data_IF_305741772098
#
_entry.id   IF_305741772098
#
_cell.length_a   1.000
_cell.length_b   1.000
_cell.length_c   1.000
_cell.angle_alpha   90.00
_cell.angle_beta   90.00
_cell.angle_gamma   90.00
#
_symmetry.space_group_name_H-M   'P 1'
#
loop_
_entity.id
_entity.type
_entity.pdbx_description
1 polymer ?
#
# COMPACT_ATOMS: atom_id res chain seq x y z
N UNK A 1 -24.53 9.85 -9.38
CA UNK A 1 -24.65 8.75 -8.19
C UNK A 1 -24.40 9.20 -7.05
N UNK A 2 -23.11 9.76 -6.54
CA UNK A 2 -22.32 9.77 -5.65
C UNK A 2 -23.13 11.68 -5.07
N UNK A 3 -24.00 12.46 -5.47
CA UNK A 3 -24.65 13.45 -5.31
C UNK A 3 -25.89 12.92 -4.82
N UNK A 4 -26.58 12.09 -5.16
CA UNK A 4 -27.86 11.60 -5.43
C UNK A 4 -28.07 10.44 -4.01
N UNK A 5 -26.94 10.06 -3.22
CA UNK A 5 -27.52 8.89 -2.49
C UNK A 5 -26.75 8.98 -1.33
N UNK A 6 -27.45 9.11 -0.08
CA UNK A 6 -27.34 9.11 0.79
C UNK A 6 -26.42 8.49 1.79
N UNK A 7 -25.15 8.62 2.50
CA UNK A 7 -24.57 7.73 3.34
C UNK A 7 -25.49 6.54 4.46
N UNK A 8 -25.76 5.87 4.61
CA UNK A 8 -24.21 4.71 4.53
C UNK A 8 -24.77 3.88 2.79
N UNK A 9 -26.02 4.28 1.89
CA UNK A 9 -26.49 3.56 1.05
C UNK A 9 -24.96 3.82 -0.18
N UNK A 10 -24.40 5.16 -0.24
CA UNK A 10 -23.55 6.05 -0.95
C UNK A 10 -22.10 4.76 -0.90
N UNK A 11 -21.77 4.00 0.17
CA UNK A 11 -20.65 3.20 0.25
C UNK A 11 -21.18 2.08 -0.30
N UNK A 12 -22.10 1.39 0.16
CA UNK A 12 -22.33 0.30 -0.83
C UNK A 12 -22.54 -0.14 -2.14
N UNK A 13 -22.92 1.25 -3.05
CA UNK A 13 -23.12 1.78 -4.24
C UNK A 13 -21.47 1.97 -4.80
N UNK A 14 -20.40 2.40 -4.04
CA UNK A 14 -19.34 2.40 -4.82
C UNK A 14 -18.31 1.21 -4.41
N UNK A 15 -18.60 0.05 -3.41
CA UNK A 15 -18.30 -1.10 -3.30
C UNK A 15 -18.78 -1.89 -4.32
N UNK A 16 -19.94 -2.32 -4.93
CA UNK A 16 -20.49 -2.62 -5.61
C UNK A 16 -20.02 -2.41 -7.39
N UNK A 17 -19.91 -1.14 -7.12
CA UNK A 17 -19.23 -0.32 -8.51
C UNK A 17 -17.77 -1.11 -8.62
N UNK A 18 -17.06 -0.47 -7.35
CA UNK A 18 -15.57 -1.32 -7.75
C UNK A 18 -15.56 -2.72 -7.88
N UNK A 19 -16.31 -3.44 -7.46
CA UNK A 19 -16.44 -4.96 -7.20
C UNK A 19 -16.75 -5.55 -8.42
N UNK A 20 -17.54 -4.49 -9.80
CA UNK A 20 -17.92 -4.78 -10.80
C UNK A 20 -17.07 -4.28 -11.62
N UNK A 21 -16.37 -3.67 -11.78
CA UNK A 21 -14.80 -3.18 -12.32
C UNK A 21 -13.63 -4.26 -11.90
N UNK A 22 -13.52 -4.80 -10.89
CA UNK A 22 -12.55 -5.62 -10.65
C UNK A 22 -12.88 -7.00 -11.16
N UNK A 23 -14.30 -7.16 -11.31
CA UNK A 23 -14.70 -8.47 -11.47
C UNK A 23 -14.45 -8.41 -13.61
N UNK A 24 -14.53 -7.23 -14.08
CA UNK A 24 -14.14 -7.56 -15.31
C UNK A 24 -13.10 -8.21 -15.88
N UNK A 25 -11.73 -7.61 -15.47
CA UNK A 25 -10.63 -8.83 -15.65
C UNK A 25 -10.74 -9.82 -15.84
N UNK A 26 -11.55 -10.67 -14.72
CA UNK A 26 -11.86 -12.05 -14.96
C UNK A 26 -12.61 -12.78 -15.92
N UNK A 27 -13.53 -12.25 -16.40
CA UNK A 27 -14.47 -11.74 -17.23
C UNK A 27 -13.79 -11.42 -18.59
N UNK A 28 -13.11 -10.88 -18.68
CA UNK A 28 -12.24 -10.27 -20.09
C UNK A 28 -11.39 -11.29 -20.43
N UNK A 29 -10.68 -12.15 -19.28
CA UNK A 29 -9.50 -13.22 -19.05
C UNK A 29 -10.25 -14.79 -20.40
N UNK A 30 -11.31 -14.62 -19.71
CA UNK A 30 -12.33 -15.97 -20.20
C UNK A 30 -12.37 -15.76 -21.85
N UNK A 31 -12.73 -14.42 -21.94
CA UNK A 31 -13.28 -14.29 -23.68
C UNK A 31 -12.41 -13.87 -24.20
N UNK A 32 -11.45 -13.22 -24.17
CA UNK A 32 -10.14 -12.39 -25.26
C UNK A 32 -9.20 -13.81 -25.52
N UNK A 33 -9.14 -13.94 -26.76
CA UNK A 33 -8.21 -15.01 -27.22
C UNK A 33 -6.99 -14.26 -27.91
N UNK A 34 -6.75 -13.10 -27.79
CA UNK A 34 -5.57 -12.53 -28.07
C UNK A 34 -5.20 -11.50 -27.27
N UNK A 35 -4.15 -11.24 -26.54
CA UNK A 35 -3.83 -10.16 -25.79
C UNK A 35 -3.26 -8.76 -26.67
N UNK A 36 -4.19 -7.13 -26.54
CA UNK A 36 -2.94 -6.33 -27.38
C UNK A 36 -1.93 -6.06 -26.68
N UNK A 37 -1.05 -6.15 -27.93
CA UNK A 37 0.20 -6.10 -27.54
C UNK A 37 1.06 -4.60 -27.58
N UNK A 38 1.05 -4.50 -26.32
CA UNK A 38 1.17 -2.84 -26.35
C UNK A 38 2.09 -2.78 -25.25
N UNK A 39 3.65 -2.30 -25.35
CA UNK A 39 5.21 -2.59 -24.71
C UNK A 39 4.99 -1.15 -24.51
N UNK A 40 5.48 -0.63 -23.40
CA UNK A 40 5.77 0.53 -22.80
C UNK A 40 4.79 2.09 -22.90
N UNK A 41 4.32 2.54 -21.88
CA UNK A 41 5.05 2.70 -20.80
C UNK A 41 4.30 2.65 -19.40
N UNK A 42 3.49 1.83 -19.30
CA UNK A 42 2.73 1.09 -17.79
C UNK A 42 3.01 1.46 -16.67
N UNK A 43 4.74 0.73 -16.63
CA UNK A 43 5.29 1.31 -15.40
C UNK A 43 5.91 2.32 -15.03
N UNK A 44 5.82 2.82 -15.60
CA UNK A 44 6.32 4.84 -15.74
C UNK A 44 4.78 5.34 -14.94
N UNK A 45 3.85 4.98 -15.75
CA UNK A 45 2.29 5.65 -15.85
C UNK A 45 1.92 5.41 -14.24
N UNK A 46 2.39 3.81 -13.88
CA UNK A 46 1.80 3.57 -12.79
C UNK A 46 2.84 3.97 -11.20
N UNK A 47 4.14 4.15 -11.79
CA UNK A 47 4.97 4.98 -11.06
C UNK A 47 4.70 6.25 -10.30
N UNK A 48 4.47 6.84 -11.59
CA UNK A 48 3.93 8.43 -11.26
C UNK A 48 2.76 8.13 -10.61
N UNK A 49 1.81 7.36 -10.78
CA UNK A 49 0.56 7.19 -10.00
C UNK A 49 0.65 6.43 -8.65
N UNK A 50 2.11 5.99 -8.08
CA UNK A 50 2.35 6.01 -6.66
C UNK A 50 2.64 7.11 -6.02
N UNK A 51 3.75 8.15 -7.29
CA UNK A 51 4.33 9.28 -6.86
C UNK A 51 3.41 9.98 -6.40
N UNK A 52 1.82 10.09 -7.36
CA UNK A 52 0.74 11.33 -6.80
C UNK A 52 -0.05 10.55 -5.63
N UNK A 53 -0.11 9.23 -5.29
CA UNK A 53 -1.05 9.00 -3.95
C UNK A 53 -0.14 9.13 -3.12
N UNK A 54 1.24 8.81 -3.17
CA UNK A 54 1.91 9.02 -2.08
C UNK A 54 2.00 10.85 -1.19
N UNK A 55 2.05 11.69 -2.09
CA UNK A 55 2.11 12.70 -1.88
C UNK A 55 0.74 12.98 -1.40
N UNK A 56 -0.41 12.31 -1.72
CA UNK A 56 -1.90 12.39 -1.07
C UNK A 56 -1.47 12.12 0.28
N UNK A 57 -1.00 10.85 0.28
CA UNK A 57 -0.37 10.79 1.79
C UNK A 57 0.46 11.14 2.38
N UNK A 58 1.61 12.14 2.13
CA UNK A 58 2.11 13.10 3.18
C UNK A 58 1.48 14.47 3.33
N UNK A 59 0.32 14.82 2.24
CA UNK A 59 -0.75 15.84 2.54
C UNK A 59 -1.46 15.61 3.54
N UNK A 60 -1.75 14.23 3.77
CA UNK A 60 -2.76 13.60 4.93
C UNK A 60 -1.73 13.79 6.09
N UNK A 61 -0.87 13.20 6.37
CA UNK A 61 -0.05 13.90 7.55
C UNK A 61 0.40 15.64 7.83
N UNK A 62 0.81 16.14 6.76
CA UNK A 62 0.60 17.67 6.48
C UNK A 62 -0.57 18.52 7.85
N UNK A 63 -1.88 17.82 7.01
CA UNK A 63 -3.10 18.23 7.33
C UNK A 63 -3.32 17.83 8.79
N UNK A 64 -3.08 16.92 9.19
CA UNK A 64 -2.89 16.45 10.55
C UNK A 64 -2.44 16.98 11.71
N UNK A 65 -0.76 17.56 11.08
CA UNK A 65 -0.57 18.44 12.08
C UNK A 65 -0.57 19.95 12.10
N UNK A 66 -1.35 20.57 10.81
CA UNK A 66 -1.75 21.98 10.90
C UNK A 66 -2.77 22.02 11.99
N UNK A 67 -3.89 20.85 11.98
CA UNK A 67 -4.97 21.29 13.09
C UNK A 67 -4.48 20.73 14.63
N UNK A 68 -3.49 20.25 14.87
CA UNK A 68 -2.70 20.37 16.16
C UNK A 68 -2.38 21.11 16.87
N UNK A 69 -2.05 21.16 17.94
CA UNK A 69 -0.80 22.32 19.07
C UNK A 69 0.25 21.93 18.61
N UNK A 70 1.33 22.43 18.29
CA UNK A 70 2.28 21.76 18.16
C UNK A 70 3.43 21.64 19.24
N UNK A 71 2.88 20.41 19.12
CA UNK A 71 3.76 19.43 21.04
C UNK A 71 4.74 18.45 20.23
N UNK A 72 5.70 18.38 21.06
CA UNK A 72 6.31 17.51 20.83
C UNK A 72 6.14 16.03 20.35
N UNK A 73 4.71 15.27 20.89
CA UNK A 73 4.24 14.30 20.57
C UNK A 73 3.78 14.33 19.15
N UNK A 74 3.29 16.25 18.74
CA UNK A 74 2.65 15.94 16.90
C UNK A 74 3.84 15.80 16.14
N UNK A 75 5.14 16.33 16.13
CA UNK A 75 5.77 16.40 15.50
C UNK A 75 6.49 14.51 15.51
N UNK A 76 6.86 14.25 16.40
CA UNK A 76 7.06 12.65 16.30
C UNK A 76 6.24 11.97 15.96
N UNK A 77 4.75 12.20 15.93
CA UNK A 77 4.01 11.54 15.38
C UNK A 77 4.05 11.71 13.67
N UNK A 78 3.94 13.24 13.15
CA UNK A 78 4.39 13.06 12.19
C UNK A 78 5.89 12.93 11.19
N UNK A 79 6.99 12.57 12.03
CA UNK A 79 7.80 12.17 11.48
C UNK A 79 7.67 11.29 11.33
N UNK A 80 7.33 10.81 12.29
CA UNK A 80 7.04 8.98 11.84
C UNK A 80 6.08 8.21 11.01
N UNK A 81 5.11 9.57 10.68
CA UNK A 81 4.29 9.25 9.69
C UNK A 81 4.98 9.73 8.50
N UNK A 82 5.65 10.51 8.42
CA UNK A 82 6.51 10.91 7.18
C UNK A 82 7.82 9.54 6.66
N UNK A 83 8.43 9.01 7.76
CA UNK A 83 9.04 7.94 7.37
C UNK A 83 8.79 7.46 7.17
N UNK A 84 7.54 6.41 7.87
CA UNK A 84 6.73 5.72 6.67
C UNK A 84 6.19 6.03 5.65
N UNK A 85 5.85 7.24 4.85
CA UNK A 85 5.84 7.36 3.31
C UNK A 85 7.14 6.62 2.60
N UNK A 86 8.06 7.64 2.77
CA UNK A 86 9.37 7.78 2.49
C UNK A 86 10.00 5.54 2.19
N UNK A 87 9.39 5.04 3.43
CA UNK A 87 9.80 3.93 3.52
C UNK A 87 8.90 3.01 2.90
N UNK A 88 7.82 3.48 2.21
CA UNK A 88 6.72 2.95 1.54
C UNK A 88 7.17 2.94 0.32
N UNK A 89 7.19 4.50 -0.22
CA UNK A 89 8.41 4.68 -1.48
C UNK A 89 9.06 3.67 -2.29
N UNK A 90 10.24 3.81 -0.79
CA UNK A 90 11.37 2.77 -1.12
C UNK A 90 11.18 1.61 -1.59
N UNK A 91 10.84 0.64 -0.97
CA UNK A 91 9.42 -0.84 -0.80
C UNK A 91 9.17 -0.65 -2.27
N UNK A 92 8.33 0.22 -2.90
CA UNK A 92 7.96 -0.02 -3.81
C UNK A 92 8.85 0.18 -5.52
N UNK A 93 9.92 1.23 -5.01
CA UNK A 93 10.75 1.80 -6.34
C UNK A 93 11.80 0.87 -6.43
N UNK A 94 12.80 0.33 -4.83
CA UNK A 94 13.47 -0.79 -4.91
C UNK A 94 13.74 -1.53 -6.01
N UNK A 95 12.60 -2.38 -6.40
CA UNK A 95 12.38 -3.32 -7.11
C UNK A 95 11.33 -3.06 -7.73
N UNK A 96 11.07 -1.42 -8.73
CA UNK A 96 10.38 -1.22 -9.91
C UNK A 96 11.19 -1.97 -11.10
N UNK A 97 11.08 -3.13 -11.29
CA UNK A 97 11.97 -3.68 -12.76
C UNK A 97 10.89 -3.44 -14.02
N UNK A 98 11.35 -2.89 -14.84
CA UNK A 98 10.93 -2.25 -16.59
C UNK A 98 10.75 -3.73 -17.04
N UNK A 99 11.45 -4.33 -16.64
CA UNK A 99 11.47 -6.05 -17.01
C UNK A 99 10.19 -7.08 -17.01
N UNK A 100 9.26 -6.78 -16.56
CA UNK A 100 8.18 -7.38 -16.02
C UNK A 100 6.74 -7.55 -17.45
N UNK A 101 6.77 -6.41 -17.74
CA UNK A 101 5.90 -6.33 -19.37
C UNK A 101 6.66 -6.54 -20.31
N UNK A 102 8.17 -6.89 -20.52
CA UNK A 102 8.87 -7.07 -21.66
C UNK A 102 9.25 -8.25 -21.79
N UNK A 103 9.46 -9.57 -20.76
CA UNK A 103 8.98 -10.94 -21.19
C UNK A 103 7.85 -11.75 -20.76
N UNK A 104 6.29 -10.56 -20.09
CA UNK A 104 5.10 -11.26 -20.79
C UNK A 104 4.65 -11.76 -22.23
N UNK A 105 5.52 -10.83 -22.94
CA UNK A 105 5.06 -10.58 -24.48
C UNK A 105 5.84 -12.31 -25.36
N UNK A 106 6.21 -12.78 -24.57
CA UNK A 106 7.28 -13.62 -25.38
C UNK A 106 6.47 -15.39 -24.85
N UNK A 107 5.59 -15.26 -24.07
CA UNK A 107 4.55 -16.60 -24.18
C UNK A 107 3.49 -16.62 -23.49
N UNK A 108 2.25 -17.50 -24.07
CA UNK A 108 1.20 -18.70 -23.46
C UNK A 108 0.23 -17.75 -22.42
N UNK A 109 -0.37 -18.33 -21.58
CA UNK A 109 -1.07 -18.58 -21.00
C UNK A 109 -1.07 -17.88 -19.50
N UNK A 110 0.44 -18.05 -19.46
CA UNK A 110 0.87 -17.69 -17.81
C UNK A 110 1.91 -16.09 -17.93
N UNK A 111 1.62 -15.93 -19.34
CA UNK A 111 2.03 -14.44 -18.81
C UNK A 111 0.91 -13.52 -18.92
N UNK A 112 0.29 -13.62 -19.86
CA UNK A 112 -1.15 -13.06 -19.79
C UNK A 112 -1.88 -13.11 -17.85
N UNK A 113 -1.44 -14.39 -17.10
CA UNK A 113 -1.79 -14.21 -15.89
C UNK A 113 -1.16 -13.06 -15.02
N UNK A 114 0.24 -12.78 -15.50
CA UNK A 114 1.11 -12.21 -14.74
C UNK A 114 0.81 -11.11 -15.35
N UNK A 115 0.59 -10.54 -15.88
CA UNK A 115 0.09 -9.34 -16.72
C UNK A 115 -1.35 -8.44 -15.87
N UNK A 116 -1.59 -9.32 -15.69
CA UNK A 116 -3.44 -9.51 -14.74
C UNK A 116 -2.60 -9.15 -13.45
N UNK A 117 -2.01 -9.97 -12.86
CA UNK A 117 -1.88 -10.35 -11.39
C UNK A 117 -0.96 -8.41 -11.42
N UNK A 118 0.04 -8.31 -12.21
CA UNK A 118 0.73 -6.99 -11.73
C UNK A 118 -0.08 -5.80 -12.17
N UNK A 119 -0.76 -5.54 -12.79
CA UNK A 119 -2.58 -4.72 -12.98
C UNK A 119 -3.06 -4.53 -12.17
N UNK A 120 -3.49 -5.79 -11.27
CA UNK A 120 -4.21 -5.70 -9.71
C UNK A 120 -3.65 -5.38 -8.58
N UNK A 121 -2.69 -5.46 -8.45
CA UNK A 121 -1.58 -5.72 -7.10
C UNK A 121 -1.41 -4.32 -7.33
N UNK A 122 -1.46 -3.34 -8.47
CA UNK A 122 -0.98 -1.44 -8.17
C UNK A 122 -2.30 -1.21 -7.36
N UNK A 123 -3.79 -1.81 -7.43
CA UNK A 123 -4.34 -1.97 -6.84
C UNK A 123 -4.70 -1.78 -5.21
N UNK A 124 -4.07 -2.26 -4.99
CA UNK A 124 -3.73 -2.83 -3.52
C UNK A 124 -2.59 -2.39 -2.74
N UNK A 125 -1.07 -1.91 -3.70
CA UNK A 125 -0.22 -0.60 -3.35
C UNK A 125 -1.42 0.61 -3.36
N UNK A 126 -2.03 1.07 -4.01
CA UNK A 126 -2.39 2.58 -4.04
C UNK A 126 -3.44 2.48 -3.09
N UNK A 127 -4.55 1.63 -2.50
CA UNK A 127 -5.68 1.29 -1.49
C UNK A 127 -4.91 1.83 -0.32
N UNK A 128 -3.45 0.70 0.19
CA UNK A 128 -2.99 0.21 1.34
C UNK A 128 -2.15 1.62 1.16
N UNK A 129 -1.32 2.65 0.44
CA UNK A 129 -0.35 4.30 0.80
C UNK A 129 -1.88 4.98 1.33
N UNK A 130 -3.04 5.24 0.11
CA UNK A 130 -4.06 6.38 1.03
C UNK A 130 -4.05 5.34 2.31
N UNK A 131 -4.60 4.97 2.80
CA UNK A 131 -5.32 3.99 3.73
C UNK A 131 -4.23 4.50 4.72
N UNK A 132 -2.96 4.10 4.88
CA UNK A 132 -1.81 4.31 5.36
C UNK A 132 -2.10 5.66 6.02
N UNK A 133 -1.63 6.60 4.78
CA UNK A 133 -1.81 8.17 4.99
C UNK A 133 -2.78 8.93 5.73
N UNK A 134 -4.18 8.13 5.43
CA UNK A 134 -5.84 8.50 6.59
C UNK A 134 -5.22 7.83 7.82
N UNK A 135 -4.67 7.15 7.75
CA UNK A 135 -4.35 6.19 9.50
C UNK A 135 -3.14 6.92 9.92
N UNK A 136 -2.26 7.30 9.28
CA UNK A 136 -1.15 8.46 10.25
C UNK A 136 -2.21 9.65 10.54
N UNK A 137 -2.76 10.10 9.41
CA UNK A 137 -3.46 11.39 10.14
C UNK A 137 -4.61 11.58 11.53
N UNK A 138 -4.68 10.82 11.01
CA UNK A 138 -6.12 10.25 12.39
C UNK A 138 -4.76 9.72 14.03
N UNK A 139 -3.99 9.00 14.13
CA UNK A 139 -2.87 9.09 15.11
C UNK A 139 -2.54 10.16 15.27
N UNK A 140 -2.02 10.92 14.43
CA UNK A 140 -1.50 12.57 14.76
C UNK A 140 -2.89 13.39 15.77
N UNK A 141 -4.15 13.40 14.93
CA UNK A 141 -5.23 13.90 15.77
C UNK A 141 -5.68 13.64 16.62
N UNK A 142 -5.24 12.53 16.91
CA UNK A 142 -5.22 11.31 18.17
C UNK A 142 -4.29 12.18 19.62
N UNK A 143 -3.15 12.38 19.00
CA UNK A 143 -1.84 12.48 19.84
C UNK A 143 -2.69 13.97 21.28
N UNK A 144 -3.79 14.79 20.44
CA UNK A 144 -4.31 15.83 21.20
C UNK A 144 -5.21 15.68 22.15
N UNK A 145 -5.43 13.76 23.22
CA UNK A 145 -6.39 13.53 23.75
C UNK A 145 -7.71 12.62 23.56
N UNK A 146 -8.09 13.01 22.24
CA UNK A 146 -9.19 12.73 21.58
C UNK A 146 -9.20 11.13 21.86
N UNK A 147 -8.37 9.81 22.30
CA UNK A 147 -8.38 8.79 21.76
C UNK A 147 -7.97 8.42 20.72
N UNK A 148 -7.24 7.31 20.56
CA UNK A 148 -7.51 6.89 19.05
C UNK A 148 -8.26 5.31 18.85
N UNK A 149 -9.68 5.51 18.30
CA UNK A 149 -10.64 4.44 17.91
C UNK A 149 -9.64 2.97 17.77
N UNK A 150 -10.59 2.31 17.62
CA UNK A 150 -10.06 0.94 16.74
C UNK A 150 -10.60 1.15 15.54
N UNK A 151 -11.47 1.31 14.94
CA UNK A 151 -11.49 1.60 13.89
C UNK A 151 -10.57 2.61 13.14
N UNK A 152 -10.14 3.74 13.63
CA UNK A 152 -8.78 4.09 12.85
C UNK A 152 -7.77 3.98 13.02
N UNK A 153 -7.25 2.78 14.51
CA UNK A 153 -6.48 2.00 14.16
C UNK A 153 -6.03 1.02 13.33
N UNK A 154 -7.45 0.48 13.06
CA UNK A 154 -7.85 -0.26 11.58
C UNK A 154 -7.26 -0.07 10.63
N UNK A 155 -8.00 1.02 10.06
CA UNK A 155 -8.01 2.02 8.90
C UNK A 155 -6.14 1.92 8.78
N UNK A 156 -5.05 2.73 10.01
CA UNK A 156 -3.78 2.68 9.94
C UNK A 156 -3.33 1.19 9.56
N UNK A 157 -3.51 0.46 10.44
CA UNK A 157 -2.57 -1.11 10.11
C UNK A 157 -3.45 -1.73 9.24
N UNK A 158 -4.71 -1.59 8.72
CA UNK A 158 -5.52 -2.37 8.01
C UNK A 158 -4.80 -2.09 6.01
N UNK A 159 -4.52 -0.38 6.35
CA UNK A 159 -3.33 0.31 5.16
C UNK A 159 -2.26 -0.40 4.67
N UNK A 160 -1.58 -0.60 6.03
CA UNK A 160 -0.31 -0.54 5.87
C UNK A 160 -0.11 -2.55 5.76
N UNK A 161 -0.81 -3.47 6.38
CA UNK A 161 -1.05 -4.88 6.06
C UNK A 161 -1.38 -4.61 4.19
N UNK A 162 -2.20 -4.40 3.24
CA UNK A 162 -2.40 -3.94 2.13
C UNK A 162 -1.86 -3.91 1.57
N UNK A 163 -0.66 -2.56 1.35
CA UNK A 163 0.75 -2.06 1.00
C UNK A 163 1.66 -3.26 1.62
N UNK A 164 1.75 -4.03 2.01
CA UNK A 164 2.58 -5.04 2.45
C UNK A 164 2.27 -6.30 1.58
N UNK A 165 1.34 -6.52 1.51
CA UNK A 165 0.30 -7.72 0.80
C UNK A 165 0.61 -6.97 -0.64
N UNK A 166 0.41 -5.69 -1.48
CA UNK A 166 0.04 -5.59 -2.40
C UNK A 166 1.63 -5.40 -2.95
N UNK A 167 2.65 -4.77 -2.51
CA UNK A 167 4.08 -4.89 -3.35
C UNK A 167 4.58 -6.26 -2.95
N UNK A 168 4.07 -7.25 -2.29
CA UNK A 168 4.95 -8.69 -2.31
C UNK A 168 4.21 -9.25 -3.34
N UNK A 169 2.58 -9.61 -3.75
CA UNK A 169 2.21 -9.53 -4.94
C UNK A 169 2.52 -9.69 -5.83
N UNK A 170 2.94 -7.98 -6.33
CA UNK A 170 3.27 -7.15 -7.34
C UNK A 170 4.67 -7.69 -7.48
N UNK A 171 5.75 -7.90 -7.15
CA UNK A 171 7.00 -8.22 -7.06
C UNK A 171 7.11 -9.09 -7.13
N UNK A 172 6.51 -10.30 -6.52
CA UNK A 172 5.86 -11.77 -6.46
C UNK A 172 6.10 -12.04 -7.97
N UNK A 173 5.50 -11.23 -9.06
CA UNK A 173 4.66 -11.59 -9.98
C UNK A 173 6.11 -11.19 -11.07
N UNK A 174 7.24 -10.53 -10.69
CA UNK A 174 8.39 -10.10 -11.67
C UNK A 174 8.85 -11.05 -12.06
N UNK A 175 9.94 -10.68 -12.84
CA UNK A 175 10.64 -12.09 -13.32
C UNK A 175 11.73 -12.49 -12.34
N UNK A 176 12.28 -11.59 -11.62
CA UNK A 176 13.18 -12.15 -10.25
C UNK A 176 12.76 -11.96 -8.75
N UNK A 177 12.25 -13.37 -8.61
CA UNK A 177 11.24 -13.22 -7.09
C UNK A 177 12.59 -13.06 -6.25
N UNK A 178 10.84 -12.54 -5.40
CA UNK A 178 11.49 -12.24 -4.07
C UNK A 178 12.23 -13.32 -3.13
N UNK A 179 13.28 -13.28 -2.34
CA UNK A 179 13.77 -14.19 -1.41
C UNK A 179 12.81 -14.60 -0.15
N UNK A 180 12.35 -16.17 -0.04
CA UNK A 180 11.63 -16.32 0.53
C UNK A 180 11.77 -15.46 1.95
N UNK A 181 12.65 -15.66 2.53
CA UNK A 181 12.93 -14.30 3.81
C UNK A 181 12.41 -13.51 3.69
N UNK A 182 12.17 -12.44 2.82
CA UNK A 182 11.47 -11.41 2.12
C UNK A 182 10.22 -11.40 2.27
N UNK A 183 9.77 -12.11 1.75
CA UNK A 183 8.20 -12.54 1.67
C UNK A 183 7.25 -13.11 3.15
N UNK A 184 8.26 -14.14 3.73
CA UNK A 184 8.04 -14.43 5.31
C UNK A 184 8.04 -13.08 5.92
N UNK A 185 9.19 -12.14 5.82
CA UNK A 185 9.10 -10.93 6.77
C UNK A 185 7.94 -9.83 6.82
N UNK A 186 8.47 -9.62 5.24
CA UNK A 186 6.74 -9.10 4.77
C UNK A 186 5.23 -9.55 5.54
N UNK A 187 4.85 -10.37 5.30
CA UNK A 187 3.67 -11.37 5.35
C UNK A 187 3.75 -11.36 7.12
N UNK A 188 5.13 -11.45 7.49
CA UNK A 188 4.76 -11.60 9.31
C UNK A 188 4.37 -10.28 9.88
N UNK A 189 5.37 -8.92 9.26
CA UNK A 189 4.98 -7.68 9.53
C UNK A 189 3.11 -7.60 9.43
N UNK A 190 2.92 -7.94 7.80
CA UNK A 190 1.61 -7.36 8.12
C UNK A 190 0.65 -7.88 8.98
N UNK A 191 0.64 -8.89 9.78
CA UNK A 191 0.03 -9.94 10.47
C UNK A 191 0.24 -9.21 11.75
N UNK A 192 1.49 -8.99 12.29
CA UNK A 192 1.46 -8.18 13.20
C UNK A 192 1.18 -7.24 13.69
N UNK A 193 1.18 -6.13 12.34
CA UNK A 193 0.58 -4.84 12.57
C UNK A 193 -1.07 -5.25 12.91
N UNK A 194 -1.50 -5.86 11.94
CA UNK A 194 -3.12 -6.22 12.16
C UNK A 194 -3.21 -6.47 13.98
N UNK A 195 -2.79 -7.45 14.27
CA UNK A 195 -2.78 -7.87 15.41
C UNK A 195 -2.52 -6.64 16.91
N UNK A 196 -1.79 -5.70 16.30
CA UNK A 196 -1.59 -4.60 17.63
C UNK A 196 -2.96 -3.36 17.37
N UNK A 197 -3.76 -3.89 16.68
CA UNK A 197 -5.08 -3.03 16.90
C UNK A 197 -5.76 -3.43 18.57
N UNK A 198 -6.01 -4.63 18.16
CA UNK A 198 -6.79 -5.34 19.60
C UNK A 198 -5.89 -4.88 20.74
N UNK A 199 -4.73 -4.00 21.05
CA UNK A 199 -3.73 -4.03 21.99
C UNK A 199 -4.39 -2.69 22.51
N UNK A 200 -5.02 -1.87 21.95
CA UNK A 200 -4.93 -0.76 22.79
C UNK A 200 -3.90 0.44 22.51
N UNK A 201 -2.97 0.16 22.01
CA UNK A 201 -1.91 1.09 21.93
C UNK A 201 -1.94 2.84 21.78
N UNK A 202 -1.24 3.27 22.69
CA UNK A 202 -1.50 4.70 21.83
C UNK A 202 -1.17 5.16 20.68
N UNK A 203 -1.49 6.07 20.12
CA UNK A 203 -1.37 6.95 18.29
C UNK A 203 0.31 6.66 18.36
N UNK A 204 0.99 8.06 19.38
CA UNK A 204 2.61 7.98 18.63
C UNK A 204 3.14 6.86 18.92
N UNK A 205 2.97 5.76 19.93
CA UNK A 205 3.65 4.67 20.09
C UNK A 205 3.38 3.32 19.00
N UNK A 206 1.92 3.68 18.37
CA UNK A 206 2.06 2.64 17.07
C UNK A 206 2.02 3.28 15.96
N UNK A 207 2.29 4.51 15.82
CA UNK A 207 2.55 4.65 14.26
C UNK A 207 4.25 5.16 14.46
N UNK A 208 5.27 5.28 15.70
CA UNK A 208 6.22 5.40 15.83
C UNK A 208 6.93 3.89 15.85
N UNK A 209 6.48 2.93 16.28
CA UNK A 209 6.58 1.55 16.36
C UNK A 209 6.88 0.75 14.73
N UNK A 210 5.71 1.05 14.37
CA UNK A 210 5.05 0.72 12.55
C UNK A 210 6.67 1.54 11.93
N UNK A 211 6.72 2.77 12.16
CA UNK A 211 7.63 3.33 11.14
C UNK A 211 9.39 2.85 11.47
N UNK A 212 9.57 2.53 12.57
CA UNK A 212 11.12 1.49 13.37
C UNK A 212 10.92 0.60 12.45
N UNK A 213 9.85 -0.43 12.65
CA UNK A 213 9.12 -1.62 12.05
C UNK A 213 9.86 -1.71 10.10
N UNK A 214 8.98 -0.38 9.79
CA UNK A 214 9.52 -0.11 8.12
C UNK A 214 11.03 0.02 7.93
N UNK A 215 11.46 0.65 8.62
CA UNK A 215 12.78 1.16 8.54
C UNK A 215 13.34 -0.53 8.57
N UNK A 216 13.47 -0.50 9.75
CA UNK A 216 13.97 -2.34 9.98
C UNK A 216 13.72 -3.31 8.79
N UNK A 217 12.90 -3.25 7.92
CA UNK A 217 12.24 -4.21 7.12
C UNK A 217 12.95 -3.64 5.69
N UNK A 218 12.97 -2.49 5.85
CA UNK A 218 14.18 -1.81 4.69
C UNK A 218 15.38 -2.44 4.03
N UNK A 219 15.72 -1.80 5.42
CA UNK A 219 17.16 -2.39 5.65
C UNK A 219 17.50 -4.19 5.83
N UNK A 220 16.81 -4.51 6.39
CA UNK A 220 16.52 -6.20 5.77
C UNK A 220 16.46 -6.43 4.44
N UNK A 221 16.00 -5.71 3.39
CA UNK A 221 15.37 -5.79 2.13
C UNK A 221 16.59 -5.77 1.96
N UNK A 222 17.19 -4.46 2.06
CA UNK A 222 18.44 -3.86 1.06
C UNK A 222 19.46 -4.94 1.33
N UNK A 223 20.04 -5.77 2.26
CA UNK A 223 21.48 -6.41 2.35
C UNK A 223 21.48 -7.54 1.42
N UNK A 224 22.61 -7.07 0.56
CA UNK A 224 22.66 -8.09 -0.79
C UNK A 224 23.47 -9.41 -0.17
N UNK A 225 23.29 -10.58 -0.68
CA UNK A 225 23.62 -11.85 -0.26
C UNK A 225 25.07 -12.39 -0.79
N UNK A 226 25.32 -11.39 -0.93
CA UNK A 226 27.16 -11.76 -1.51
C UNK A 226 27.85 -11.92 -0.56
N UNK A 227 27.83 -12.12 1.06
CA UNK A 227 28.80 -11.97 1.87
C UNK A 227 28.13 -12.79 2.94
N UNK A 228 28.19 -14.07 2.36
CA UNK A 228 27.32 -15.36 3.66
C UNK A 228 28.08 -16.42 2.74
#
# INVERSE_FOLDING_TARGET
VSIATPTPARYWLWVIALAIEISNGPITYVTIRSVPTQKSHMDERFGAFVIIVLGEAVVSVATGVAHTDWQWATILAGISGFVMAVSLWWMYFERADEAVIDQALRGGKLALIRSYIYGYSHLLVFMGIVATGVGVQFAIESVSGRGFPMAEQAVLCGGLALFLLGVTILQGASTHPLPQRVVIARLVLALLTLGCIPLGLSSLVLVSLLAICLVMLNAFDGVPLSVA
#
